data_IF_994478608116
#
_entry.id   IF_994478608116
#
_cell.length_a   1.000
_cell.length_b   1.000
_cell.length_c   1.000
_cell.angle_alpha   90.00
_cell.angle_beta   90.00
_cell.angle_gamma   90.00
#
_symmetry.space_group_name_H-M   'P 1'
#
loop_
_entity.id
_entity.type
_entity.pdbx_description
1 polymer ?
#
# COMPACT_ATOMS: atom_id res chain seq x y z
N UNK A 1 22.53 -18.17 -27.10
CA UNK A 1 22.39 -17.57 -26.94
C UNK A 1 23.76 -16.59 -26.08
N UNK A 2 24.30 -15.35 -26.90
CA UNK A 2 24.88 -14.26 -25.33
C UNK A 2 24.46 -13.90 -24.45
N UNK A 3 24.53 -14.20 -23.33
CA UNK A 3 23.86 -13.45 -22.37
C UNK A 3 24.50 -11.49 -22.10
N UNK A 4 23.74 -10.88 -22.87
CA UNK A 4 24.07 -9.26 -22.81
C UNK A 4 24.19 -8.95 -21.51
N UNK A 5 25.70 -9.58 -20.73
CA UNK A 5 25.97 -9.00 -19.54
C UNK A 5 26.48 -7.26 -19.93
N UNK A 6 25.54 -6.40 -19.27
CA UNK A 6 25.87 -5.11 -18.72
C UNK A 6 27.50 -5.12 -18.65
N UNK A 7 28.03 -4.00 -19.49
CA UNK A 7 28.81 -3.47 -19.41
C UNK A 7 29.82 -3.27 -18.21
N UNK A 8 29.25 -3.01 -17.64
CA UNK A 8 29.22 -2.42 -15.74
C UNK A 8 29.37 -4.06 -15.18
N UNK A 9 29.09 -4.88 -15.43
CA UNK A 9 29.09 -6.14 -14.88
C UNK A 9 27.51 -6.52 -13.86
N UNK A 10 26.36 -5.26 -14.26
CA UNK A 10 25.23 -5.35 -13.25
C UNK A 10 24.31 -7.06 -13.10
N UNK A 11 24.34 -7.68 -12.41
CA UNK A 11 23.60 -9.18 -12.38
C UNK A 11 22.04 -8.75 -12.89
N UNK A 12 21.70 -9.39 -14.10
CA UNK A 12 20.20 -9.48 -14.23
C UNK A 12 19.40 -10.46 -13.79
N UNK A 13 18.35 -10.08 -13.04
CA UNK A 13 17.15 -11.07 -12.75
C UNK A 13 15.70 -10.98 -13.35
N UNK A 14 14.93 -11.35 -13.66
CA UNK A 14 14.00 -11.80 -13.22
C UNK A 14 13.28 -11.14 -12.31
N UNK A 15 11.90 -10.46 -12.10
CA UNK A 15 11.18 -10.27 -10.53
C UNK A 15 10.14 -11.20 -10.87
N UNK A 16 9.80 -12.35 -11.79
CA UNK A 16 8.88 -13.26 -11.86
C UNK A 16 9.62 -14.29 -11.33
N UNK A 17 10.78 -14.43 -11.72
CA UNK A 17 11.67 -15.80 -11.39
C UNK A 17 11.94 -15.86 -9.48
N UNK A 18 11.28 -14.85 -9.01
CA UNK A 18 11.59 -14.74 -7.22
C UNK A 18 10.40 -15.55 -6.80
N UNK A 19 10.64 -15.95 -5.79
CA UNK A 19 9.41 -16.89 -4.81
C UNK A 19 8.38 -16.02 -3.75
N UNK A 20 8.49 -14.86 -4.72
CA UNK A 20 7.88 -13.89 -3.89
C UNK A 20 5.73 -14.04 -3.61
N UNK A 21 5.57 -14.73 -4.07
CA UNK A 21 4.10 -15.64 -4.32
C UNK A 21 4.14 -16.05 -2.98
N UNK A 22 5.26 -16.47 -3.01
CA UNK A 22 5.22 -17.92 -1.56
C UNK A 22 6.01 -17.51 -0.30
N UNK A 23 6.89 -16.84 -0.48
CA UNK A 23 7.96 -16.49 0.56
C UNK A 23 8.53 -15.16 0.10
N UNK A 24 8.43 -13.88 0.90
CA UNK A 24 8.78 -12.74 0.28
C UNK A 24 10.31 -12.71 0.88
N UNK A 25 10.94 -13.24 1.98
CA UNK A 25 11.78 -13.39 2.76
C UNK A 25 13.00 -13.68 1.71
N UNK A 26 12.61 -14.89 1.20
CA UNK A 26 13.59 -15.90 0.84
C UNK A 26 13.84 -15.21 -0.87
N UNK A 27 12.38 -14.68 -1.30
CA UNK A 27 12.07 -13.69 -2.49
C UNK A 27 13.31 -12.12 -2.60
N UNK A 28 13.01 -11.69 -1.53
CA UNK A 28 14.04 -10.52 -0.68
C UNK A 28 15.47 -10.54 -0.48
N UNK A 29 15.68 -11.79 -0.30
CA UNK A 29 17.18 -12.00 0.15
C UNK A 29 17.70 -12.46 -1.19
N UNK A 30 17.23 -13.48 -2.02
CA UNK A 30 17.85 -13.70 -3.91
C UNK A 30 18.10 -12.32 -4.70
N UNK A 31 17.32 -11.55 -4.01
CA UNK A 31 17.38 -10.30 -4.82
C UNK A 31 18.35 -9.57 -3.95
N UNK A 32 18.75 -9.38 -2.88
CA UNK A 32 19.67 -8.66 -2.16
C UNK A 32 20.91 -9.78 -2.42
N UNK A 33 21.43 -10.72 -2.41
CA UNK A 33 22.72 -11.91 -2.42
C UNK A 33 23.23 -11.21 -4.52
N UNK A 34 22.17 -11.22 -5.27
CA UNK A 34 22.79 -10.86 -6.49
C UNK A 34 23.15 -9.58 -6.65
N UNK A 35 23.15 -8.59 -5.85
CA UNK A 35 24.02 -7.68 -5.55
C UNK A 35 23.24 -5.87 -5.11
N UNK A 36 24.31 -5.17 -4.67
CA UNK A 36 23.59 -3.74 -4.33
C UNK A 36 22.49 -3.27 -5.28
N UNK A 37 22.95 -3.32 -6.18
CA UNK A 37 21.84 -2.94 -7.92
C UNK A 37 22.19 -3.94 -8.85
N UNK A 38 20.65 -4.57 -9.06
CA UNK A 38 20.29 -5.59 -9.94
C UNK A 38 19.61 -4.93 -11.53
N UNK A 39 19.84 -5.48 -12.42
CA UNK A 39 18.99 -5.01 -13.65
C UNK A 39 17.79 -6.11 -13.70
N UNK A 40 16.92 -5.49 -13.86
CA UNK A 40 15.28 -6.72 -13.79
C UNK A 40 14.34 -5.54 -14.12
N UNK A 41 13.72 -6.48 -15.86
CA UNK A 41 12.86 -5.49 -17.06
C UNK A 41 13.23 -3.89 -17.57
N UNK A 42 14.74 -3.86 -17.46
CA UNK A 42 15.07 -2.92 -17.80
C UNK A 42 14.94 -1.81 -16.99
N UNK A 43 14.94 -2.19 -15.50
CA UNK A 43 14.60 -1.43 -14.39
C UNK A 43 16.05 -1.69 -13.66
N UNK A 44 16.63 -0.43 -13.13
CA UNK A 44 17.88 -0.94 -11.77
C UNK A 44 17.15 -1.17 -10.72
N UNK A 45 17.01 -2.17 -9.54
CA UNK A 45 16.51 -2.06 -8.68
C UNK A 45 17.82 -2.35 -7.78
N UNK A 46 17.75 -1.09 -6.51
CA UNK A 46 18.45 -0.63 -5.59
C UNK A 46 17.80 -1.51 -4.38
N UNK A 47 18.70 -2.94 -3.44
CA UNK A 47 18.39 -3.33 -2.75
C UNK A 47 19.47 -3.04 -1.11
N UNK A 48 20.43 -2.69 -1.57
CA UNK A 48 21.10 -2.19 0.03
C UNK A 48 20.60 -1.01 0.53
N UNK A 49 20.45 -0.98 1.42
CA UNK A 49 19.77 0.13 2.62
C UNK A 49 20.20 1.09 2.43
N UNK A 50 21.56 1.70 1.99
CA UNK A 50 21.85 2.72 2.35
C UNK A 50 21.97 3.73 1.37
N UNK A 51 21.74 2.67 0.10
CA UNK A 51 21.57 3.60 -1.38
C UNK A 51 19.66 3.98 -1.24
N UNK A 52 18.97 2.76 -0.85
CA UNK A 52 17.57 3.14 -0.85
C UNK A 52 17.45 4.38 -0.47
N UNK A 53 17.81 4.58 0.62
CA UNK A 53 17.59 5.44 1.56
C UNK A 53 17.76 6.90 1.42
N UNK A 54 19.56 6.88 0.80
CA UNK A 54 20.23 7.93 0.17
C UNK A 54 18.89 8.87 -1.16
N UNK A 55 18.41 7.34 -1.99
CA UNK A 55 17.31 7.93 -2.95
C UNK A 55 16.24 8.55 -2.76
N UNK A 56 15.66 7.69 -1.56
CA UNK A 56 14.52 8.48 -0.96
C UNK A 56 14.42 9.97 -0.77
N UNK A 57 16.00 10.21 0.00
CA UNK A 57 16.19 11.50 0.46
C UNK A 57 16.01 12.64 -0.72
N UNK A 58 16.69 12.19 -1.73
CA UNK A 58 17.12 12.94 -2.99
C UNK A 58 16.42 12.96 -4.17
N UNK A 59 15.05 13.66 -3.99
CA UNK A 59 14.02 14.13 -5.23
C UNK A 59 14.76 14.42 -5.97
N UNK A 60 16.04 15.51 -6.09
CA UNK A 60 16.49 15.94 -7.25
C UNK A 60 17.09 14.90 -8.43
N UNK A 61 17.80 14.33 -7.61
CA UNK A 61 18.42 13.20 -8.32
C UNK A 61 17.32 11.86 -8.54
N UNK A 62 16.61 11.41 -8.04
CA UNK A 62 15.43 10.34 -7.65
C UNK A 62 14.48 11.19 -8.15
N UNK A 63 13.81 11.33 -9.47
CA UNK A 63 12.88 11.72 -9.85
C UNK A 63 11.59 11.32 -9.19
N UNK A 64 10.43 11.28 -8.49
CA UNK A 64 9.20 10.74 -8.84
C UNK A 64 8.13 11.40 -10.03
N UNK A 65 8.28 12.65 -10.33
CA UNK A 65 7.48 12.79 -11.30
C UNK A 65 7.98 12.38 -12.33
N UNK A 66 8.76 12.11 -13.12
CA UNK A 66 9.51 11.32 -13.95
C UNK A 66 9.11 9.65 -13.94
N UNK A 67 8.72 9.67 -12.78
CA UNK A 67 8.53 7.85 -13.17
C UNK A 67 7.51 7.78 -12.96
N UNK A 68 6.11 8.34 -12.95
CA UNK A 68 4.50 8.58 -13.07
C UNK A 68 4.62 9.41 -14.72
N UNK A 69 5.42 10.22 -15.03
CA UNK A 69 5.54 10.25 -16.51
C UNK A 69 5.51 9.63 -17.71
N UNK A 70 6.42 8.01 -16.87
CA UNK A 70 5.71 6.73 -17.68
C UNK A 70 4.61 5.92 -18.00
N UNK A 71 3.92 6.09 -16.97
CA UNK A 71 2.34 5.72 -16.49
C UNK A 71 1.58 6.72 -17.71
N UNK A 72 1.42 7.70 -17.87
CA UNK A 72 1.13 8.53 -19.53
C UNK A 72 -0.54 8.61 -18.97
N UNK A 73 -0.58 8.76 -17.43
CA UNK A 73 -2.12 9.27 -17.02
C UNK A 73 -2.27 10.61 -17.18
N UNK A 74 -3.52 10.81 -17.72
CA UNK A 74 -4.27 12.11 -18.34
C UNK A 74 -4.20 13.49 -17.06
N UNK A 75 -4.17 12.85 -15.87
CA UNK A 75 -4.49 13.61 -14.78
C UNK A 75 -3.36 13.55 -14.08
N UNK A 76 -3.28 15.18 -13.48
CA UNK A 76 -2.17 15.42 -12.01
C UNK A 76 -2.49 14.28 -11.04
N UNK A 77 -1.52 13.08 -10.85
CA UNK A 77 -1.68 12.56 -9.56
C UNK A 77 -1.10 12.62 -8.51
N UNK A 78 -2.15 13.65 -8.07
CA UNK A 78 -1.30 14.82 -6.84
C UNK A 78 -1.49 13.57 -5.56
N UNK A 79 -0.10 13.74 -4.40
CA UNK A 79 1.20 14.46 -4.97
C UNK A 79 2.39 13.47 -5.78
N UNK A 80 1.81 12.31 -6.17
CA UNK A 80 3.14 11.41 -6.06
C UNK A 80 3.40 11.92 -7.28
N UNK A 81 3.55 12.26 -8.54
CA UNK A 81 3.51 12.12 -9.84
C UNK A 81 4.41 13.83 -9.43
N UNK A 82 4.89 14.11 -8.84
CA UNK A 82 5.51 15.71 -8.43
C UNK A 82 6.26 15.77 -7.86
N UNK A 83 7.41 16.91 -7.81
CA UNK A 83 8.74 16.79 -7.31
C UNK A 83 8.60 18.36 -6.17
N UNK A 84 9.85 18.00 -5.51
CA UNK A 84 9.76 19.55 -5.11
C UNK A 84 10.28 20.45 -6.16
N UNK A 85 9.98 22.13 -6.00
CA UNK A 85 8.80 22.47 -5.27
C UNK A 85 7.34 22.27 -5.05
N UNK A 86 6.86 21.96 -6.50
CA UNK A 86 5.39 21.69 -6.57
C UNK A 86 4.70 20.76 -5.51
N UNK A 87 5.08 19.65 -5.26
CA UNK A 87 4.95 18.67 -4.16
C UNK A 87 5.29 18.84 -2.97
N UNK A 88 5.85 20.25 -2.73
CA UNK A 88 5.46 20.62 -1.48
C UNK A 88 4.79 21.72 -1.02
N UNK A 89 4.00 22.20 -1.94
CA UNK A 89 2.38 22.75 -1.97
C UNK A 89 2.07 21.94 -1.94
N UNK A 90 1.64 21.00 -2.31
CA UNK A 90 0.54 20.12 -2.52
C UNK A 90 0.35 19.31 -1.04
N UNK A 91 2.02 19.19 -0.51
CA UNK A 91 2.17 17.95 1.11
C UNK A 91 1.97 19.23 1.75
N UNK A 92 2.01 20.75 1.90
CA UNK A 92 0.99 21.42 2.29
C UNK A 92 -0.08 21.46 3.26
N UNK A 93 -0.68 21.06 1.84
CA UNK A 93 -2.29 21.36 2.06
C UNK A 93 -2.45 19.94 2.66
N UNK A 94 -2.32 18.85 2.15
CA UNK A 94 -2.65 17.76 2.61
C UNK A 94 -2.32 17.29 4.02
N UNK A 95 -1.20 17.55 4.55
CA UNK A 95 -0.72 16.99 5.80
C UNK A 95 -1.58 17.22 6.91
N UNK A 96 -2.10 18.25 6.97
CA UNK A 96 -3.18 18.62 7.93
C UNK A 96 -4.46 17.50 8.33
N UNK A 97 -4.75 17.43 7.22
CA UNK A 97 -6.11 16.29 7.00
C UNK A 97 -5.46 14.68 7.63
N UNK A 98 -4.58 13.77 7.30
CA UNK A 98 -4.36 12.84 7.69
C UNK A 98 -3.16 12.77 8.95
N UNK A 99 -3.23 14.35 9.95
CA UNK A 99 -2.26 14.25 11.06
C UNK A 99 -3.54 13.34 11.80
N UNK A 100 -2.74 12.52 13.13
CA UNK A 100 -3.29 12.15 14.00
C UNK A 100 -4.63 12.82 15.13
N UNK A 101 -4.55 14.01 14.71
CA UNK A 101 -5.32 14.80 15.51
C UNK A 101 -6.93 15.07 14.76
N UNK A 102 -6.80 15.46 13.52
CA UNK A 102 -7.73 15.47 12.12
C UNK A 102 -8.34 13.97 12.31
N UNK A 103 -7.43 12.74 12.45
CA UNK A 103 -8.52 12.01 12.38
C UNK A 103 -9.33 11.06 13.39
N UNK A 104 -8.58 11.40 14.65
CA UNK A 104 -9.61 11.52 15.64
C UNK A 104 -10.71 11.69 15.76
N UNK A 105 -11.33 12.70 14.75
CA UNK A 105 -12.85 12.79 14.84
C UNK A 105 -13.57 11.96 13.51
N UNK A 106 -12.72 11.36 12.88
CA UNK A 106 -13.45 10.23 12.67
C UNK A 106 -13.57 8.73 12.92
N UNK A 107 -12.46 8.68 13.53
CA UNK A 107 -12.18 7.38 14.30
C UNK A 107 -13.89 6.63 14.78
N UNK A 108 -15.00 7.28 15.06
CA UNK A 108 -15.95 6.67 15.81
C UNK A 108 -16.57 6.54 15.01
N UNK A 109 -16.35 7.14 13.55
CA UNK A 109 -17.28 6.18 12.54
C UNK A 109 -16.68 5.64 11.51
N UNK A 110 -15.32 5.33 11.90
CA UNK A 110 -14.76 4.51 10.95
C UNK A 110 -14.85 3.08 11.90
N UNK A 111 -14.50 3.06 13.19
CA UNK A 111 -14.60 1.70 14.14
C UNK A 111 -16.09 1.35 13.77
N UNK A 112 -16.81 1.91 14.12
CA UNK A 112 -18.51 1.67 13.79
C UNK A 112 -18.52 0.51 12.47
N UNK A 113 -17.88 1.27 11.38
CA UNK A 113 -18.01 0.81 9.84
C UNK A 113 -17.21 -0.94 10.00
N UNK A 114 -16.02 -0.72 10.54
CA UNK A 114 -15.18 -2.27 11.02
C UNK A 114 -16.32 -2.98 11.80
N UNK A 115 -16.98 -2.63 12.62
CA UNK A 115 -17.56 -3.50 13.74
C UNK A 115 -19.24 -3.94 12.83
N UNK A 116 -19.50 -3.29 12.06
CA UNK A 116 -20.71 -3.47 11.43
C UNK A 116 -20.62 -4.40 10.45
N UNK A 117 -19.06 -4.60 9.79
CA UNK A 117 -18.58 -5.89 8.83
C UNK A 117 -18.39 -6.91 9.59
N UNK A 118 -17.59 -7.20 11.06
CA UNK A 118 -17.05 -7.89 11.47
C UNK A 118 -18.39 -8.69 12.61
N UNK A 119 -19.19 -8.14 12.98
CA UNK A 119 -20.03 -8.61 13.34
C UNK A 119 -21.24 -9.54 12.25
N UNK A 120 -21.41 -9.05 11.08
CA UNK A 120 -21.94 -9.55 10.24
C UNK A 120 -20.96 -11.19 9.92
N UNK A 121 -19.47 -10.79 9.78
CA UNK A 121 -18.94 -11.98 9.71
C UNK A 121 -18.53 -13.15 10.92
N UNK A 122 -18.92 -12.88 12.12
CA UNK A 122 -18.81 -13.30 13.48
C UNK A 122 -20.22 -14.41 13.69
N UNK A 123 -21.02 -14.51 13.08
CA UNK A 123 -22.35 -14.97 12.81
C UNK A 123 -22.10 -15.99 11.52
N UNK A 124 -21.07 -16.04 10.98
CA UNK A 124 -20.78 -17.48 9.96
C UNK A 124 -19.97 -18.13 10.33
N UNK A 125 -19.61 -19.87 9.97
CA UNK A 125 -19.04 -20.94 10.10
C UNK A 125 -17.72 -20.23 9.14
N UNK A 126 -17.75 -19.28 8.12
CA UNK A 126 -16.69 -19.13 7.60
C UNK A 126 -17.00 -17.74 6.71
N UNK A 127 -15.58 -17.31 6.11
CA UNK A 127 -15.36 -16.28 5.83
C UNK A 127 -14.29 -16.08 4.65
N UNK A 128 -14.60 -15.46 3.79
CA UNK A 128 -13.71 -14.82 2.81
C UNK A 128 -12.79 -13.53 3.11
N UNK A 129 -11.72 -13.63 3.90
CA UNK A 129 -11.63 -12.26 4.29
C UNK A 129 -11.27 -10.93 3.39
N UNK A 130 -10.69 -11.29 2.09
CA UNK A 130 -10.86 -10.05 1.22
C UNK A 130 -11.71 -9.15 0.79
N UNK A 131 -13.04 -10.47 0.28
CA UNK A 131 -14.33 -9.88 0.07
C UNK A 131 -15.25 -9.47 0.77
N UNK A 132 -15.35 -10.31 1.99
CA UNK A 132 -15.96 -9.72 3.54
C UNK A 132 -15.23 -8.59 4.00
N UNK A 133 -14.15 -8.34 4.71
CA UNK A 133 -13.46 -7.47 5.23
C UNK A 133 -12.37 -6.76 4.12
N UNK A 134 -11.48 -7.13 4.06
CA UNK A 134 -10.09 -6.15 3.36
C UNK A 134 -10.49 -5.21 2.43
N UNK A 135 -11.59 -5.78 1.07
CA UNK A 135 -11.67 -5.09 0.13
C UNK A 135 -13.01 -3.90 0.55
N UNK A 136 -13.81 -4.29 1.37
CA UNK A 136 -14.95 -3.44 2.11
C UNK A 136 -15.03 -2.54 2.78
N UNK A 137 -13.88 -2.64 3.25
CA UNK A 137 -13.99 -1.60 4.63
C UNK A 137 -12.95 -0.32 4.30
N UNK A 138 -11.74 -0.27 3.76
CA UNK A 138 -11.19 0.77 3.44
C UNK A 138 -11.77 1.27 2.45
N UNK A 139 -12.22 1.25 1.21
CA UNK A 139 -13.72 1.58 0.38
C UNK A 139 -14.42 2.94 1.35
N UNK A 140 -15.13 2.01 2.76
CA UNK A 140 -16.03 2.82 3.44
C UNK A 140 -15.18 3.98 4.11
N UNK A 141 -14.71 3.85 4.31
CA UNK A 141 -13.45 4.90 5.07
C UNK A 141 -13.33 6.03 3.71
N UNK A 142 -12.36 5.51 2.76
CA UNK A 142 -12.45 6.78 2.23
C UNK A 142 -14.00 7.53 1.45
N UNK A 143 -14.46 6.30 1.47
CA UNK A 143 -15.98 7.12 0.82
C UNK A 143 -16.52 8.45 1.79
N UNK A 144 -16.29 7.91 3.39
CA UNK A 144 -16.74 8.70 4.76
C UNK A 144 -15.79 9.95 4.74
N UNK A 145 -14.19 9.93 4.43
CA UNK A 145 -13.39 10.44 4.85
C UNK A 145 -13.62 11.71 3.12
N UNK A 146 -13.84 11.24 2.23
CA UNK A 146 -14.07 12.02 1.01
C UNK A 146 -15.72 12.59 0.67
N UNK A 147 -16.35 12.93 1.55
CA UNK A 147 -17.80 13.09 1.75
C UNK A 147 -18.68 12.66 0.81
N UNK A 148 -18.27 11.40 0.14
CA UNK A 148 -18.67 10.35 -0.45
C UNK A 148 -20.19 9.64 -0.05
N UNK A 149 -21.07 9.04 -0.85
CA UNK A 149 -22.24 8.30 -0.22
C UNK A 149 -21.48 6.41 -0.11
N UNK A 150 -22.05 6.45 1.18
CA UNK A 150 -21.41 4.75 1.42
C UNK A 150 -21.91 3.83 -0.24
N UNK A 151 -23.32 4.39 -0.34
CA UNK A 151 -24.05 3.50 -1.36
C UNK A 151 -23.52 3.29 -2.46
N UNK A 152 -22.21 3.97 -2.67
CA UNK A 152 -21.56 4.27 -4.32
C UNK A 152 -20.11 3.03 -3.65
N UNK A 153 -20.21 2.49 -2.39
CA UNK A 153 -19.17 1.29 -2.58
C UNK A 153 -18.52 0.53 -2.81
N UNK A 154 -19.64 -0.66 -3.72
CA UNK A 154 -19.31 -1.83 -4.75
C UNK A 154 -19.14 -0.88 -5.86
N UNK A 155 -19.51 0.18 -6.47
CA UNK A 155 -19.29 0.83 -7.59
C UNK A 155 -17.70 1.34 -7.62
N UNK A 156 -17.39 2.08 -6.65
CA UNK A 156 -16.03 2.21 -6.07
C UNK A 156 -14.80 0.89 -6.11
N UNK A 157 -15.37 -0.16 -5.50
CA UNK A 157 -14.60 -1.17 -5.58
C UNK A 157 -14.90 -2.13 -6.99
N UNK A 158 -15.41 -1.92 -7.73
CA UNK A 158 -15.48 -2.38 -9.17
C UNK A 158 -14.59 -1.62 -9.96
N UNK A 159 -14.25 -0.13 -10.07
CA UNK A 159 -13.58 0.58 -11.06
C UNK A 159 -12.22 0.36 -10.44
N UNK A 160 -11.97 0.26 -9.04
CA UNK A 160 -10.61 0.46 -8.23
C UNK A 160 -10.04 -0.57 -9.57
N UNK A 161 -10.68 -2.17 -9.12
CA UNK A 161 -10.28 -3.34 -9.20
C UNK A 161 -9.34 -3.65 -10.85
N UNK A 162 -10.80 -3.10 -11.29
CA UNK A 162 -10.83 -2.94 -13.23
C UNK A 162 -9.29 -2.09 -13.44
N UNK A 163 -8.82 -1.10 -12.86
CA UNK A 163 -7.98 -0.37 -12.92
C UNK A 163 -6.56 -1.09 -12.64
N UNK A 164 -6.99 -1.60 -11.31
CA UNK A 164 -5.42 -2.30 -11.18
C UNK A 164 -4.87 -3.07 -12.15
N UNK A 165 -6.27 -4.16 -12.51
CA UNK A 165 -5.91 -5.23 -13.51
C UNK A 165 -5.39 -4.92 -14.72
N UNK A 166 -5.51 -3.50 -15.02
CA UNK A 166 -4.77 -3.19 -16.26
C UNK A 166 -2.95 -2.56 -16.13
N UNK A 167 -2.81 -2.74 -14.78
CA UNK A 167 -0.83 -2.27 -14.94
C UNK A 167 -0.73 -4.25 -14.36
N UNK A 168 -1.28 -4.89 -14.74
CA UNK A 168 -0.32 -6.89 -14.63
C UNK A 168 -0.43 -7.07 -15.79
N UNK A 169 0.91 -7.53 -16.24
CA UNK A 169 1.35 -7.79 -17.55
C UNK A 169 0.04 -9.17 -17.81
N UNK A 170 -0.91 -8.58 -19.17
CA UNK A 170 -2.15 -9.47 -19.44
C UNK A 170 -1.42 -10.27 -20.43
N UNK A 171 -1.66 -11.30 -20.31
CA UNK A 171 -0.68 -12.81 -21.26
C UNK A 171 -1.66 -12.83 -22.43
N UNK A 172 -2.84 -12.36 -22.23
CA UNK A 172 -3.79 -13.00 -23.39
C UNK A 172 -3.95 -11.76 -24.43
N UNK A 173 -3.18 -10.37 -24.48
CA UNK A 173 -3.25 -9.68 -25.63
C UNK A 173 -4.57 -9.25 -26.00
N UNK A 174 -5.37 -8.93 -24.75
CA UNK A 174 -6.80 -8.31 -25.42
C UNK A 174 -6.35 -6.94 -25.13
N UNK A 175 -7.39 -6.11 -25.67
CA UNK A 175 -7.48 -4.66 -25.49
C UNK A 175 -8.23 -4.53 -24.07
N UNK A 176 -7.48 -3.55 -23.08
CA UNK A 176 -7.81 -3.01 -21.83
C UNK A 176 -9.10 -2.12 -22.02
N UNK A 177 -10.95 -2.69 -21.46
CA UNK A 177 -11.63 -2.44 -21.04
C UNK A 177 -11.24 -0.98 -19.61
N UNK A 178 -11.37 0.03 -20.76
CA UNK A 178 -11.18 1.70 -20.28
C UNK A 178 -12.29 2.23 -19.47
N UNK A 179 -13.66 1.52 -19.91
CA UNK A 179 -14.85 2.07 -19.13
C UNK A 179 -14.72 2.20 -17.67
N UNK A 180 -14.36 1.81 -16.81
CA UNK A 180 -14.05 1.60 -15.27
C UNK A 180 -13.65 2.48 -14.90
N UNK A 181 -12.32 3.10 -15.96
CA UNK A 181 -11.46 4.41 -15.93
C UNK A 181 -12.00 5.43 -15.68
N UNK A 182 -12.95 5.70 -16.99
CA UNK A 182 -13.92 6.86 -17.60
C UNK A 182 -15.04 6.72 -16.38
N UNK A 183 -15.38 5.77 -16.00
CA UNK A 183 -16.90 6.12 -15.28
C UNK A 183 -16.05 6.28 -13.49
N UNK A 184 -15.20 5.59 -13.00
CA UNK A 184 -14.54 6.73 -11.68
C UNK A 184 -14.23 8.07 -12.29
N UNK A 185 -13.43 8.48 -13.26
CA UNK A 185 -13.15 9.76 -14.13
C UNK A 185 -13.92 10.43 -13.19
N UNK A 186 -15.70 10.08 -14.39
CA UNK A 186 -16.73 11.31 -14.16
C UNK A 186 -17.26 11.15 -12.86
N UNK A 187 -17.37 10.01 -12.02
CA UNK A 187 -17.91 9.85 -10.52
C UNK A 187 -17.13 10.94 -10.22
N UNK A 188 -15.83 11.14 -10.09
CA UNK A 188 -14.71 11.74 -9.03
C UNK A 188 -15.37 13.57 -9.74
N UNK A 189 -15.29 13.77 -11.36
CA UNK A 189 -15.54 14.90 -11.59
C UNK A 189 -16.64 15.56 -11.26
N UNK A 190 -17.75 14.85 -11.03
CA UNK A 190 -19.10 15.18 -10.34
C UNK A 190 -19.08 15.47 -8.67
N UNK A 191 -17.80 15.12 -8.12
CA UNK A 191 -17.65 15.12 -6.69
C UNK A 191 -16.85 16.26 -6.75
N UNK A 192 -16.07 16.35 -7.60
CA UNK A 192 -15.07 17.54 -7.44
C UNK A 192 -16.14 18.95 -7.22
N UNK A 193 -17.00 18.80 -8.20
CA UNK A 193 -18.08 19.90 -8.86
C UNK A 193 -19.06 20.01 -7.63
N UNK A 194 -19.35 19.25 -7.23
CA UNK A 194 -20.42 18.97 -6.12
C UNK A 194 -20.11 20.36 -4.89
N UNK A 195 -18.64 19.50 -4.38
CA UNK A 195 -18.33 19.40 -2.99
C UNK A 195 -17.32 21.24 -3.23
N UNK A 196 -17.13 21.69 -4.49
CA UNK A 196 -16.58 23.07 -4.25
C UNK A 196 -17.87 23.89 -4.45
N UNK A 197 -19.61 23.76 -5.25
CA UNK A 197 -20.52 24.31 -4.61
C UNK A 197 -21.39 24.63 -3.75
N UNK A 198 -21.32 23.14 -2.93
CA UNK A 198 -21.83 22.83 -1.91
C UNK A 198 -20.46 22.05 -0.74
N UNK A 199 -19.73 22.86 0.10
CA UNK A 199 -18.59 22.70 0.82
C UNK A 199 -19.00 21.95 2.15
N UNK A 200 -18.89 20.78 2.44
CA UNK A 200 -18.51 20.05 3.89
C UNK A 200 -17.63 19.80 4.65
N UNK A 201 -17.53 19.50 5.87
CA UNK A 201 -16.39 18.69 6.91
C UNK A 201 -15.45 18.04 6.41
N UNK A 202 -15.84 17.46 5.18
CA UNK A 202 -14.82 16.39 4.60
C UNK A 202 -13.50 16.70 3.80
N UNK A 203 -12.80 15.74 3.67
CA UNK A 203 -10.90 16.23 3.06
C UNK A 203 -11.34 17.12 1.36
N UNK A 204 -12.18 16.34 0.64
CA UNK A 204 -12.08 17.03 -0.64
C UNK A 204 -12.76 18.51 -0.44
N UNK A 205 -13.84 18.76 0.43
CA UNK A 205 -14.76 20.09 0.60
C UNK A 205 -13.24 21.18 1.25
N UNK A 206 -12.47 20.41 1.98
CA UNK A 206 -11.31 21.02 2.75
C UNK A 206 -9.92 21.60 1.76
N UNK A 207 -9.66 20.46 0.71
CA UNK A 207 -8.48 20.93 -0.03
C UNK A 207 -9.28 21.61 -0.73
N UNK A 208 -10.21 22.20 -1.69
CA UNK A 208 -10.56 22.93 -2.80
C UNK A 208 -10.87 24.18 -1.88
N UNK A 209 -10.61 24.26 -0.58
CA UNK A 209 -10.79 25.76 0.15
C UNK A 209 -9.94 26.66 -0.01
N UNK A 210 -10.31 28.14 0.00
CA UNK A 210 -8.78 28.72 0.21
C UNK A 210 -8.26 29.27 -1.06
N UNK A 211 -7.44 30.74 -1.17
CA UNK A 211 -7.11 30.96 -2.40
C UNK A 211 -5.60 30.12 -2.55
N UNK A 212 -5.01 29.28 -2.03
CA UNK A 212 -4.07 28.57 -1.92
C UNK A 212 -4.52 26.77 -1.97
N UNK A 213 -6.11 26.56 -2.47
CA UNK A 213 -6.77 25.62 -2.47
C UNK A 213 -5.84 24.61 -3.36
N UNK A 214 -7.00 23.47 -3.99
CA UNK A 214 -6.55 22.63 -5.16
C UNK A 214 -7.20 23.18 -6.43
N UNK A 215 -7.11 23.40 -7.52
CA UNK A 215 -7.75 23.35 -8.61
C UNK A 215 -8.47 22.28 -9.00
N UNK A 216 -9.76 22.60 -9.77
CA UNK A 216 -10.44 21.69 -10.11
C UNK A 216 -9.82 20.07 -10.75
N UNK A 217 -8.43 20.24 -11.64
CA UNK A 217 -7.69 19.03 -11.99
C UNK A 217 -7.08 18.56 -11.05
N UNK A 218 -6.44 19.23 -10.06
CA UNK A 218 -5.45 18.65 -9.01
C UNK A 218 -5.99 17.87 -7.91
N UNK A 219 -7.67 18.58 -7.61
CA UNK A 219 -8.41 17.37 -6.59
C UNK A 219 -8.92 16.51 -7.40
N UNK A 220 -9.26 16.49 -8.38
CA UNK A 220 -9.47 15.25 -9.27
C UNK A 220 -8.37 14.35 -9.22
N UNK A 221 -7.16 14.62 -9.67
CA UNK A 221 -6.03 13.55 -10.06
C UNK A 221 -5.96 13.20 -8.88
N UNK A 222 -6.10 14.42 -7.89
CA UNK A 222 -5.74 13.63 -5.75
C UNK A 222 -6.67 12.66 -6.00
N UNK A 223 -8.08 12.83 -5.88
CA UNK A 223 -9.02 11.90 -5.17
C UNK A 223 -8.51 10.47 -6.37
N UNK A 224 -8.32 10.29 -7.31
CA UNK A 224 -8.15 10.12 -8.56
C UNK A 224 -7.23 8.35 -8.18
N UNK A 225 -5.85 9.13 -7.71
CA UNK A 225 -4.70 9.03 -7.01
C UNK A 225 -4.81 7.95 -6.08
N UNK A 226 -5.62 8.60 -4.93
CA UNK A 226 -5.86 8.20 -3.40
C UNK A 226 -6.90 6.89 -3.72
N UNK A 227 -7.68 6.76 -4.94
CA UNK A 227 -8.96 5.79 -5.06
C UNK A 227 -8.14 4.33 -5.03
N UNK A 228 -6.84 4.58 -6.00
CA UNK A 228 -5.97 3.90 -6.18
C UNK A 228 -4.56 3.45 -5.32
N UNK A 229 -4.16 4.25 -4.87
CA UNK A 229 -3.34 4.12 -4.09
C UNK A 229 -3.28 3.89 -2.55
N UNK A 230 -4.79 4.43 -1.98
CA UNK A 230 -5.00 4.41 -0.69
C UNK A 230 -5.92 3.27 -0.41
N UNK A 231 -6.78 2.67 -1.18
CA UNK A 231 -7.62 1.37 -1.30
C UNK A 231 -6.29 -0.01 -1.27
N UNK A 232 -5.85 -0.27 -2.11
CA UNK A 232 -5.27 -1.76 -2.51
C UNK A 232 -4.20 -1.98 -1.56
N UNK A 233 -4.31 -0.78 -1.09
CA UNK A 233 -2.72 -0.96 0.11
C UNK A 233 -2.90 -1.26 1.77
N UNK A 234 -4.28 -0.67 1.90
CA UNK A 234 -4.65 -0.65 3.43
C UNK A 234 -5.33 -2.29 3.15
N UNK A 235 -6.02 -2.90 1.71
CA UNK A 235 -6.41 -4.27 1.63
C UNK A 235 -5.59 -5.38 2.05
N UNK A 236 -4.24 -4.73 1.07
CA UNK A 236 -3.26 -5.95 1.22
C UNK A 236 -2.58 -6.05 3.06
N UNK A 237 -2.82 -4.68 3.58
CA UNK A 237 -2.38 -4.70 4.85
C UNK A 237 -3.17 -5.16 5.65
N UNK A 238 -4.57 -5.42 5.89
CA UNK A 238 -5.60 -5.66 6.69
C UNK A 238 -5.50 -6.90 6.18
N UNK A 239 -5.35 -8.09 4.99
CA UNK A 239 -5.25 -9.21 4.46
C UNK A 239 -3.85 -9.93 4.71
N UNK A 240 -2.69 -8.81 4.60
CA UNK A 240 -1.77 -10.33 5.97
C UNK A 240 -1.79 -10.11 7.35
N UNK A 241 -2.68 -9.06 7.72
CA UNK A 241 -2.66 -9.01 9.22
C UNK A 241 -3.82 -9.96 9.63
N UNK A 242 -4.77 -10.08 8.78
CA UNK A 242 -5.43 -11.28 9.08
C UNK A 242 -4.64 -12.99 8.91
N UNK A 243 -4.01 -13.34 7.90
CA UNK A 243 -3.19 -14.00 7.83
C UNK A 243 -2.10 -14.60 8.74
N UNK A 244 -1.37 -13.67 9.03
CA UNK A 244 -0.59 -14.03 10.36
C UNK A 244 -1.22 -14.34 11.43
N UNK A 245 -2.10 -13.63 11.69
CA UNK A 245 -3.48 -13.88 13.13
C UNK A 245 -4.09 -15.24 12.70
N UNK A 246 -4.58 -15.83 11.29
CA UNK A 246 -5.16 -17.03 11.56
C UNK A 246 -4.08 -18.11 11.39
N UNK A 247 -2.71 -18.01 11.31
CA UNK A 247 -1.75 -19.03 11.60
C UNK A 247 -0.77 -19.01 12.88
N UNK A 248 -1.30 -17.95 13.93
CA UNK A 248 -0.68 -17.93 14.81
C UNK A 248 -1.50 -17.63 16.27
N UNK A 249 -2.47 -18.84 17.09
CA UNK A 249 -3.31 -18.66 17.78
C UNK A 249 -2.66 -18.17 19.17
N UNK A 250 -1.26 -18.33 19.02
CA UNK A 250 -0.33 -18.10 20.55
C UNK A 250 -0.50 -16.33 20.25
N UNK A 251 -0.51 -16.00 19.26
CA UNK A 251 -0.22 -14.44 18.71
C UNK A 251 -1.35 -13.40 18.97
N UNK A 252 -2.86 -14.56 18.89
CA UNK A 252 -3.82 -13.73 19.33
C UNK A 252 -4.51 -13.55 20.73
N UNK A 253 -4.33 -15.09 21.12
CA UNK A 253 -3.92 -15.10 22.93
C UNK A 253 -2.90 -13.98 23.32
N UNK A 254 -1.97 -13.63 23.11
CA UNK A 254 -1.55 -12.73 23.35
C UNK A 254 -1.90 -11.17 23.40
N UNK A 255 -2.44 -10.75 22.09
CA UNK A 255 -3.15 -9.65 21.74
C UNK A 255 -4.23 -9.35 22.24
N UNK A 256 -5.10 -10.07 22.72
CA UNK A 256 -6.18 -10.33 23.64
C UNK A 256 -5.63 -9.85 25.16
N UNK A 257 -4.65 -10.39 25.61
CA UNK A 257 -4.59 -10.08 27.19
C UNK A 257 -3.59 -8.79 26.99
N UNK A 258 -2.89 -8.67 25.98
CA UNK A 258 -2.66 -6.76 25.85
C UNK A 258 -2.44 -6.13 24.94
N UNK A 259 -3.90 -5.61 24.87
CA UNK A 259 -4.18 -4.90 23.64
C UNK A 259 -3.69 -3.67 22.98
N UNK A 260 -2.77 -2.87 23.65
CA UNK A 260 -1.36 -1.87 23.48
C UNK A 260 -0.72 -2.46 23.03
N UNK A 261 -0.12 -3.76 22.65
CA UNK A 261 0.56 -4.54 21.49
C UNK A 261 0.31 -4.61 20.66
N UNK A 262 -1.26 -4.51 20.13
CA UNK A 262 -1.81 -4.37 18.43
C UNK A 262 -1.56 -3.44 17.92
N UNK A 263 -0.76 -1.93 18.33
CA UNK A 263 0.47 -1.09 18.01
C UNK A 263 1.39 -1.49 17.03
N UNK A 264 2.00 -2.30 17.99
CA UNK A 264 3.31 -2.82 17.65
C UNK A 264 3.35 -4.31 16.51
N UNK A 265 1.94 -4.76 16.48
CA UNK A 265 1.63 -5.98 15.81
C UNK A 265 1.73 -5.07 14.21
N UNK A 266 0.72 -4.02 14.24
CA UNK A 266 0.70 -3.71 12.95
C UNK A 266 1.59 -2.69 12.50
N UNK A 267 2.38 -2.34 13.35
CA UNK A 267 4.22 -1.84 12.51
C UNK A 267 4.77 -3.22 11.81
N UNK A 268 4.79 -4.29 12.86
CA UNK A 268 5.24 -5.97 12.03
C UNK A 268 4.75 -5.82 10.73
N UNK A 269 3.59 -5.74 10.58
CA UNK A 269 2.90 -6.25 9.38
C UNK A 269 3.39 -5.20 8.42
N UNK A 270 3.04 -3.55 8.54
CA UNK A 270 3.95 -3.00 7.29
C UNK A 270 5.54 -3.45 7.42
N UNK A 271 6.34 -3.47 8.38
CA UNK A 271 7.55 -4.08 7.90
C UNK A 271 7.99 -5.43 6.98
N UNK A 272 7.13 -6.37 7.37
CA UNK A 272 7.56 -7.66 6.86
C UNK A 272 6.53 -7.50 5.55
N UNK A 273 4.87 -7.05 5.89
CA UNK A 273 4.35 -7.35 4.96
C UNK A 273 3.65 -5.85 4.26
N UNK A 274 5.27 -5.12 3.68
CA UNK A 274 5.13 -3.60 3.06
C UNK A 274 4.14 -3.82 1.51
N UNK A 275 2.78 -3.39 1.73
CA UNK A 275 1.67 -3.54 0.78
C UNK A 275 2.47 -3.00 -0.43
N UNK A 276 3.12 -1.83 -0.86
CA UNK A 276 3.96 -1.22 -1.60
C UNK A 276 5.65 -1.34 -1.80
N UNK A 277 6.27 -2.77 -1.69
CA UNK A 277 7.19 -3.01 -1.24
C UNK A 277 8.63 -2.26 -2.51
N UNK A 278 7.89 -1.82 -3.13
CA UNK A 278 9.08 -1.18 -4.21
C UNK A 278 8.00 0.21 -4.61
N UNK A 279 9.36 0.90 -4.81
CA UNK A 279 8.85 2.37 -5.05
C UNK A 279 9.46 2.78 -6.40
N UNK A 280 9.17 3.27 -7.31
CA UNK A 280 9.42 3.89 -8.53
C UNK A 280 10.34 5.14 -8.86
N UNK A 281 11.44 5.33 -9.56
CA UNK A 281 12.23 6.16 -9.78
C UNK A 281 12.85 6.62 -10.98
N UNK A 282 12.94 7.73 -11.64
CA UNK A 282 13.74 8.07 -12.53
C UNK A 282 14.91 8.65 -12.27
N UNK A 283 16.20 8.95 -12.85
CA UNK A 283 17.42 9.70 -12.63
C UNK A 283 17.01 10.87 -13.30
N UNK A 284 17.48 11.70 -12.69
CA UNK A 284 17.69 13.08 -13.52
C UNK A 284 18.97 13.81 -14.26
N UNK A 285 20.40 13.19 -13.80
CA UNK A 285 21.23 13.43 -13.75
C UNK A 285 22.06 12.08 -14.10
N UNK A 286 23.52 11.80 -14.13
CA UNK A 286 23.93 10.64 -14.06
C UNK A 286 24.38 10.35 -12.53
N UNK A 287 24.41 9.30 -11.78
CA UNK A 287 24.49 8.88 -10.05
C UNK A 287 25.51 7.77 -10.37
N UNK A 288 26.07 7.32 -9.01
CA UNK A 288 27.46 6.31 -9.11
C UNK A 288 26.41 5.74 -7.73
N UNK A 289 26.27 4.31 -8.02
CA UNK A 289 25.57 3.65 -6.80
C UNK A 289 26.43 2.70 -6.44
N UNK A 290 26.87 2.19 -5.42
CA UNK A 290 27.78 1.41 -4.81
C UNK A 290 28.53 0.47 -6.35
N UNK A 291 29.44 1.79 -6.43
CA UNK A 291 30.50 1.56 -7.64
C UNK A 291 29.97 1.90 -9.03
N UNK A 292 28.85 1.36 -9.01
CA UNK A 292 28.05 1.42 -10.74
C UNK A 292 27.18 2.79 -10.87
N UNK A 293 27.34 3.20 -12.19
CA UNK A 293 26.80 4.61 -12.77
C UNK A 293 25.51 4.47 -13.92
N UNK A 294 24.80 4.99 -13.06
CA UNK A 294 23.76 4.93 -14.12
C UNK A 294 23.42 6.34 -14.52
N UNK A 295 23.33 6.30 -15.88
CA UNK A 295 22.79 7.06 -16.82
C UNK A 295 21.50 8.24 -16.19
N UNK A 296 21.31 9.29 -16.42
CA UNK A 296 20.21 9.99 -16.82
C UNK A 296 19.00 9.52 -17.16
N UNK A 297 18.37 9.81 -16.73
CA UNK A 297 16.88 8.72 -17.04
C UNK A 297 16.61 7.43 -17.05
N UNK A 298 17.40 6.92 -16.66
CA UNK A 298 17.67 5.25 -15.39
C UNK A 298 16.42 5.51 -14.50
N UNK A 299 15.61 4.16 -15.07
CA UNK A 299 14.35 3.61 -14.33
C UNK A 299 14.75 2.57 -13.05
N UNK A 300 14.50 3.48 -11.97
CA UNK A 300 14.85 2.68 -10.62
C UNK A 300 14.09 2.65 -9.44
N UNK A 301 13.97 1.13 -9.17
CA UNK A 301 13.69 0.34 -8.43
C UNK A 301 13.91 0.47 -6.83
N UNK A 302 13.19 1.36 -5.78
CA UNK A 302 13.82 1.57 -4.45
C UNK A 302 13.14 0.15 -3.63
N UNK A 303 13.88 -1.18 -3.24
CA UNK A 303 13.27 -1.93 -3.00
C UNK A 303 12.85 -1.87 -1.30
N UNK A 304 11.97 -1.72 -0.79
CA UNK A 304 11.66 -0.75 0.42
C UNK A 304 11.44 -2.60 1.74
N UNK A 305 10.81 -3.67 0.15
CA UNK A 305 10.81 -5.01 0.99
C UNK A 305 12.22 -5.30 1.24
N UNK A 306 13.39 -5.23 1.13
CA UNK A 306 14.75 -6.08 0.47
C UNK A 306 15.35 -4.82 2.05
N UNK A 307 15.26 -3.87 2.17
CA UNK A 307 15.70 -3.16 3.20
C UNK A 307 15.18 -3.52 4.82
N UNK A 308 13.96 -3.62 4.78
CA UNK A 308 13.20 -4.13 6.13
C UNK A 308 13.95 -5.37 6.81
N UNK A 309 14.29 -6.24 5.75
CA UNK A 309 14.91 -7.60 6.02
C UNK A 309 16.32 -8.00 5.62
N UNK A 310 17.39 -7.19 5.69
CA UNK A 310 18.52 -6.86 5.25
C UNK A 310 19.53 -7.47 6.91
N UNK A 311 19.39 -7.94 7.51
CA UNK A 311 19.75 -7.93 8.61
C UNK A 311 20.53 -6.92 9.46
N UNK A 312 20.45 -5.77 9.14
CA UNK A 312 21.65 -4.51 9.68
C UNK A 312 21.28 -4.30 10.62
N UNK A 313 20.44 -4.28 11.29
CA UNK A 313 20.21 -4.02 12.77
C UNK A 313 18.64 -5.54 13.28
N UNK A 314 18.85 -5.66 14.26
CA UNK A 314 17.64 -6.77 15.32
C UNK A 314 16.49 -6.61 14.95
N UNK A 315 16.00 -5.67 13.98
CA UNK A 315 14.23 -5.66 13.60
C UNK A 315 14.50 -6.16 11.80
N UNK A 316 15.24 -5.93 11.58
CA UNK A 316 15.55 -6.72 10.05
C UNK A 316 15.92 -7.71 9.57
N UNK A 317 14.46 -8.57 10.06
CA UNK A 317 14.66 -9.98 9.81
C UNK A 317 13.69 -10.35 9.54
N UNK A 318 13.02 -11.56 9.45
CA UNK A 318 11.82 -12.17 8.29
C UNK A 318 11.09 -12.63 9.66
N UNK A 319 10.81 -12.53 10.63
CA UNK A 319 10.22 -12.70 12.03
C UNK A 319 9.42 -10.97 12.52
N UNK A 320 8.44 -11.67 13.29
CA UNK A 320 7.73 -10.74 13.85
C UNK A 320 8.55 -10.46 15.17
N UNK A 321 8.63 -9.30 15.39
CA UNK A 321 9.38 -8.48 16.43
C UNK A 321 8.16 -7.88 17.27
N UNK A 322 7.64 -8.90 18.81
CA UNK A 322 6.70 -8.63 19.59
C UNK A 322 7.64 -8.25 20.76
N UNK A 323 8.46 -7.24 20.59
CA UNK A 323 9.13 -6.90 22.27
C UNK A 323 8.12 -5.76 22.94
N UNK A 324 7.44 -5.18 22.44
CA UNK A 324 6.44 -4.55 23.12
C UNK A 324 7.14 -2.81 22.42
N UNK A 325 7.81 -2.78 21.75
CA UNK A 325 8.49 -1.32 21.24
C UNK A 325 7.55 -1.18 19.79
N UNK A 326 7.29 -0.26 19.22
CA UNK A 326 7.51 0.62 18.00
C UNK A 326 9.14 1.05 17.32
N UNK A 327 9.37 -0.05 16.08
CA UNK A 327 10.89 0.08 15.51
C UNK A 327 10.56 0.99 14.28
N UNK A 328 11.67 1.86 13.80
CA UNK A 328 11.68 2.20 12.45
C UNK A 328 11.48 1.38 11.44
N UNK A 329 10.88 1.60 10.88
CA UNK A 329 10.63 0.68 9.16
C UNK A 329 10.49 1.25 8.42
N UNK A 330 11.13 0.83 7.25
CA UNK A 330 10.45 1.71 5.85
C UNK A 330 9.25 1.16 5.05
N UNK A 331 8.31 0.96 5.16
CA UNK A 331 7.00 0.29 4.62
C UNK A 331 6.15 1.12 3.94
N UNK A 332 5.94 2.70 4.55
CA UNK A 332 5.97 3.94 4.43
C UNK A 332 6.39 4.27 3.49
N UNK A 333 7.84 4.20 3.20
CA UNK A 333 8.73 4.89 2.67
C UNK A 333 9.26 5.74 3.23
N UNK A 334 10.05 6.47 2.57
CA UNK A 334 10.55 7.93 3.38
C UNK A 334 11.05 9.15 2.80
N UNK A 335 11.49 10.00 2.89
CA UNK A 335 11.95 11.58 2.36
C UNK A 335 10.93 12.15 2.12
N UNK A 336 10.51 13.07 0.60
CA UNK A 336 9.12 13.70 0.99
C UNK A 336 8.18 13.17 0.52
N UNK A 337 8.29 11.68 -0.01
CA UNK A 337 6.89 10.97 -0.71
C UNK A 337 6.30 9.88 0.20
N UNK A 338 7.08 10.40 1.34
CA UNK A 338 6.61 9.04 2.94
C UNK A 338 5.08 9.02 2.59
N UNK A 339 4.78 8.40 3.11
CA UNK A 339 3.07 7.88 2.52
C UNK A 339 2.52 9.15 3.51
N UNK A 340 1.57 9.49 2.72
CA UNK A 340 0.44 10.55 3.71
C UNK A 340 -0.85 10.03 4.40
N UNK A 341 -1.34 8.96 3.97
CA UNK A 341 -1.48 8.15 4.87
C UNK A 341 -1.62 7.57 5.99
N UNK A 342 -0.46 7.54 6.10
CA UNK A 342 0.51 6.17 7.16
C UNK A 342 -0.49 6.46 8.49
N UNK A 343 -0.76 7.33 9.09
CA UNK A 343 -1.55 7.54 10.05
C UNK A 343 -2.93 6.62 9.99
N UNK A 344 -3.68 7.09 8.75
CA UNK A 344 -4.66 6.78 8.69
C UNK A 344 -4.58 5.17 8.24
N UNK A 345 -3.74 4.59 7.64
CA UNK A 345 -3.48 3.31 7.34
C UNK A 345 -3.52 2.50 9.12
N UNK A 346 -2.80 3.09 9.84
CA UNK A 346 -2.36 2.61 10.69
C UNK A 346 -3.94 2.51 11.55
N UNK A 347 -4.40 3.59 11.86
CA UNK A 347 -5.62 4.08 12.28
C UNK A 347 -6.49 2.56 12.02
N UNK A 348 -6.76 2.57 10.61
CA UNK A 348 -7.94 1.62 10.15
C UNK A 348 -7.34 -0.09 10.54
N UNK A 349 -5.93 -0.30 10.81
CA UNK A 349 -5.54 -1.39 10.77
C UNK A 349 -5.13 -1.61 12.13
N UNK A 350 -5.38 -1.17 13.24
CA UNK A 350 -5.41 -1.07 14.18
C UNK A 350 -7.10 -1.54 15.23
N UNK A 351 -8.12 -0.85 14.45
CA UNK A 351 -9.37 -0.63 14.64
C UNK A 351 -9.68 -2.31 14.05
N UNK A 352 -8.89 -2.20 12.64
CA UNK A 352 -9.82 -3.92 12.65
C UNK A 352 -9.18 -4.85 13.18
N UNK A 353 -8.23 -4.65 13.65
CA UNK A 353 -7.48 -5.87 14.60
C UNK A 353 -8.03 -6.07 15.97
N UNK A 354 -8.07 -4.70 16.33
CA UNK A 354 -9.05 -4.61 17.46
C UNK A 354 -9.95 -5.36 17.34
N UNK A 355 -11.34 -5.23 16.72
CA UNK A 355 -12.39 -5.17 16.66
C UNK A 355 -13.02 -6.83 16.35
N UNK A 356 -11.61 -7.48 15.47
CA UNK A 356 -11.61 -8.62 15.05
C UNK A 356 -11.03 -9.70 16.37
N UNK A 357 -10.20 -9.39 16.93
CA UNK A 357 -9.88 -9.98 18.27
C UNK A 357 -10.58 -10.35 19.28
N UNK A 358 -12.20 -8.97 19.71
CA UNK A 358 -12.59 -8.85 20.73
C UNK A 358 -13.77 -9.53 19.84
N UNK A 359 -14.19 -9.72 18.79
CA UNK A 359 -15.33 -10.41 18.27
C UNK A 359 -15.30 -12.61 17.87
N UNK A 360 -13.72 -12.27 17.27
CA UNK A 360 -13.81 -13.64 16.79
C UNK A 360 -12.79 -14.09 18.63
N UNK A 361 -13.32 -15.54 18.28
CA UNK A 361 -12.33 -16.22 19.98
C UNK A 361 -11.61 -17.66 19.34
N UNK A 362 -11.85 -18.15 18.36
CA UNK A 362 -11.29 -19.05 17.35
C UNK A 362 -11.49 -18.82 15.48
N UNK A 363 -10.46 -19.00 14.84
CA UNK A 363 -10.73 -19.11 13.60
C UNK A 363 -9.30 -19.40 13.32
N UNK A 364 -9.39 -20.36 11.90
CA UNK A 364 -8.48 -20.89 11.24
C UNK A 364 -8.27 -20.98 9.85
N UNK A 365 -6.98 -21.01 9.11
CA UNK A 365 -7.18 -20.79 7.50
C UNK A 365 -7.78 -22.31 7.16
N UNK A 366 -8.50 -22.10 5.92
CA UNK A 366 -9.51 -23.48 5.11
C UNK A 366 -8.69 -24.28 5.38
N UNK A 367 -9.03 -26.00 5.39
CA UNK A 367 -8.12 -26.67 5.35
C UNK A 367 -7.52 -26.84 3.64
N UNK A 368 -5.92 -26.68 3.72
CA UNK A 368 -5.67 -26.91 2.32
C UNK A 368 -5.24 -25.93 1.50
N UNK A 369 -5.62 -24.62 2.14
CA UNK A 369 -5.24 -23.56 2.00
C UNK A 369 -3.61 -22.73 1.79
N UNK A 370 -3.41 -22.48 0.66
CA UNK A 370 -1.87 -21.88 0.71
C UNK A 370 -2.28 -20.56 -0.16
N UNK A 371 -1.83 -19.63 0.93
CA UNK A 371 -1.59 -17.93 0.81
C UNK A 371 -0.43 -17.88 -0.20
N UNK A 372 -1.20 -17.40 -1.15
CA UNK A 372 0.22 -16.88 -2.65
C UNK A 372 -0.47 -15.39 -2.67
N UNK A 373 0.25 -14.31 -3.08
CA UNK A 373 0.09 -13.17 -3.78
C UNK A 373 0.36 -13.27 -4.94
N UNK A 374 -0.12 -12.28 -5.58
CA UNK A 374 -0.44 -11.20 -6.51
C UNK A 374 1.30 -11.02 -7.07
N UNK A 375 2.06 -11.81 -8.02
CA UNK A 375 3.68 -10.82 -8.20
C UNK A 375 3.38 -11.31 -9.57
N UNK A 376 4.08 -10.56 -10.31
CA UNK A 376 4.70 -9.01 -10.01
C UNK A 376 3.45 -8.31 -9.86
N UNK A 377 3.40 -7.59 -9.17
CA UNK A 377 2.56 -6.61 -8.37
C UNK A 377 3.13 -5.45 -8.28
N UNK A 378 2.36 -4.13 -8.62
CA UNK A 378 2.87 -3.13 -7.60
C UNK A 378 2.19 -3.06 -6.10
N UNK A 379 1.45 -4.19 -5.63
CA UNK A 379 0.97 -4.63 -4.27
C UNK A 379 0.80 -5.84 -4.06
N UNK A 380 1.32 -6.37 -2.78
CA UNK A 380 1.10 -7.54 -2.17
C UNK A 380 0.52 -7.55 -1.66
N UNK A 381 -0.76 -8.35 -2.73
CA UNK A 381 -2.77 -8.71 -2.23
C UNK A 381 -2.57 -9.74 -2.24
N UNK A 382 -3.26 -10.45 -1.39
CA UNK A 382 -4.13 -12.00 -1.06
C UNK A 382 -4.95 -11.75 -2.31
N UNK A 383 -4.78 -12.80 -3.29
CA UNK A 383 -6.32 -12.38 -4.06
C UNK A 383 -7.23 -12.98 -3.50
N UNK A 384 -7.21 -14.38 -2.24
CA UNK A 384 -8.40 -14.88 -1.24
C UNK A 384 -7.34 -14.80 -0.62
N UNK A 385 -8.84 -15.36 0.97
CA UNK A 385 -7.98 -15.63 2.29
C UNK A 385 -9.10 -16.05 3.10
N UNK A 386 -9.74 -17.45 2.79
CA UNK A 386 -10.56 -18.51 3.41
C UNK A 386 -10.23 -18.49 4.93
N UNK A 387 -10.96 -18.53 5.46
CA UNK A 387 -11.07 -18.82 7.01
C UNK A 387 -12.04 -19.62 7.59
N UNK A 388 -11.73 -20.09 8.44
CA UNK A 388 -13.28 -21.01 9.45
C UNK A 388 -13.24 -20.53 10.32
N UNK A 389 -14.44 -19.97 10.75
CA UNK A 389 -14.79 -19.42 12.53
C UNK A 389 -15.01 -20.52 13.21
N UNK A 390 -14.76 -20.65 14.21
CA UNK A 390 -14.86 -22.09 15.05
C UNK A 390 -15.76 -21.18 16.40
N UNK A 391 -16.76 -22.23 16.64
CA UNK A 391 -17.46 -21.96 17.89
C UNK A 391 -16.77 -22.30 18.77
N UNK A 392 -16.85 -21.93 20.33
CA UNK A 392 -16.48 -22.23 21.36
C UNK A 392 -16.54 -23.52 22.18
N UNK A 393 -17.76 -23.80 21.08
CA UNK A 393 -18.44 -25.57 21.23
C UNK A 393 -16.99 -26.92 20.50
N UNK A 394 -16.62 -26.17 19.48
CA UNK A 394 -15.73 -27.08 18.64
C UNK A 394 -14.18 -27.16 18.95
N UNK A 395 -13.74 -26.60 20.50
CA UNK A 395 -12.47 -26.77 20.87
C UNK A 395 -11.97 -28.35 21.96
#
# INVERSE_FOLDING_TARGET
MAEIVDPQGIPELDLNDLPMSLDRGVGWATLREAGPVVLSDGWYALTRREDVLAALRNPNVFSSKKAFEVVGSPLPLVPAAFDPPEHTRFRKILQPFFSPHALAAILPSIQAQAIDIIDSIARRDECEVMADLATPYPSQVFLTLFGLPLRDRERLIGWKDAIIELSIPNAAGETPDLTPALELFAYLTEAVAEHRRNPGDDVLSQVLAGDDGLTDDEALGMAFFFVLAGLDTVTSAIGAAMLELARRPELCTRLREKPDQIGVFVEEIVRLESSAPVVPRVTTEEVTIAGITLPAGSRVRLCLGAINRDGSDAISGDELVMDGKVHKHWGFGGGPHRCVGSHLARMEMNVVVTEWLTRMTHFELAPGYRPEITWPSPTCTLPLLPLRILTAEAS
#
